data_IF_139129874613
#
_entry.id   IF_139129874613
#
_cell.length_a   1.000
_cell.length_b   1.000
_cell.length_c   1.000
_cell.angle_alpha   90.00
_cell.angle_beta   90.00
_cell.angle_gamma   90.00
#
_symmetry.space_group_name_H-M   'P 1'
#
loop_
_entity.id
_entity.type
_entity.pdbx_description
1 polymer ?
#
# COMPACT_ATOMS: atom_id res chain seq x y z
N UNK A 1 -7.90 50.12 30.65
CA UNK A 1 -7.67 49.30 32.28
C UNK A 1 -7.57 47.72 31.05
N UNK A 2 -6.31 46.96 31.61
CA UNK A 2 -6.34 45.99 31.78
C UNK A 2 -7.27 44.44 31.01
N UNK A 3 -6.89 43.90 30.35
CA UNK A 3 -5.41 43.22 30.42
C UNK A 3 -5.74 41.80 31.02
N UNK A 4 -5.86 40.49 29.77
CA UNK A 4 -5.88 39.48 30.19
C UNK A 4 -5.37 38.54 29.15
N UNK A 5 -4.21 38.36 29.54
CA UNK A 5 -3.73 36.96 27.78
C UNK A 5 -4.17 35.70 29.01
N UNK A 6 -4.88 34.85 27.96
CA UNK A 6 -4.66 33.52 28.14
C UNK A 6 -3.28 32.50 27.02
N UNK A 7 -2.34 32.29 27.17
CA UNK A 7 -1.50 31.35 26.88
C UNK A 7 -2.02 30.00 26.53
N UNK A 8 -2.85 29.58 25.89
CA UNK A 8 -3.16 27.98 24.57
C UNK A 8 -1.69 27.95 24.78
N UNK A 9 -1.09 26.45 25.54
CA UNK A 9 -0.19 25.65 25.54
C UNK A 9 -0.38 24.70 24.42
N UNK A 10 0.10 24.67 23.61
CA UNK A 10 -0.21 23.48 22.32
C UNK A 10 0.92 22.74 22.81
N UNK A 11 -0.12 21.07 23.31
CA UNK A 11 0.50 19.87 23.27
C UNK A 11 0.12 19.26 21.89
N UNK A 12 1.11 19.15 20.78
CA UNK A 12 1.30 18.35 19.97
C UNK A 12 1.52 17.03 19.80
N UNK A 13 0.46 16.14 19.68
CA UNK A 13 0.07 14.89 19.22
C UNK A 13 0.70 14.62 18.02
N UNK A 14 1.86 14.11 17.65
CA UNK A 14 2.23 13.41 16.40
C UNK A 14 1.56 12.18 16.11
N UNK A 15 0.43 12.33 15.60
CA UNK A 15 -0.53 11.26 14.42
C UNK A 15 0.74 10.95 13.44
N UNK A 16 1.31 9.89 13.29
CA UNK A 16 2.03 9.37 11.91
C UNK A 16 1.08 8.78 10.83
N UNK A 17 0.63 9.02 10.22
CA UNK A 17 -0.10 8.46 9.44
C UNK A 17 0.67 7.87 8.20
N UNK A 18 -0.21 6.45 8.08
CA UNK A 18 0.79 5.29 6.61
C UNK A 18 0.18 6.33 5.69
N UNK A 19 0.94 7.17 4.78
CA UNK A 19 0.39 8.03 3.91
C UNK A 19 1.04 7.07 2.56
N UNK A 20 -0.44 6.85 2.03
CA UNK A 20 0.02 6.61 0.49
C UNK A 20 0.23 7.97 0.15
N UNK A 21 1.25 8.57 -0.64
CA UNK A 21 1.70 10.03 -0.32
C UNK A 21 0.71 10.59 -1.40
N UNK A 22 0.05 11.57 -0.98
CA UNK A 22 -0.61 12.46 -1.88
C UNK A 22 0.48 14.01 -1.63
N UNK A 23 1.17 13.95 -2.15
CA UNK A 23 1.84 15.54 -2.08
C UNK A 23 0.84 16.61 -3.10
N UNK A 24 0.52 17.36 -2.36
CA UNK A 24 0.10 18.76 -2.62
C UNK A 24 1.51 19.39 -3.36
N UNK A 25 1.76 19.49 -4.64
CA UNK A 25 2.92 20.38 -5.16
C UNK A 25 2.40 21.22 -5.53
N UNK A 26 2.75 22.52 -5.53
CA UNK A 26 1.94 24.04 -5.78
C UNK A 26 2.91 24.30 -7.01
N UNK A 27 2.47 24.92 -8.22
CA UNK A 27 3.00 25.22 -9.65
C UNK A 27 4.17 26.12 -9.38
N UNK A 28 5.10 25.26 -9.83
CA UNK A 28 6.97 25.62 -9.73
C UNK A 28 7.50 25.93 -11.08
N UNK A 29 7.32 26.73 -11.78
CA UNK A 29 8.40 26.85 -13.25
C UNK A 29 9.28 25.14 -13.64
N UNK A 30 9.12 24.93 -14.67
CA UNK A 30 10.53 23.96 -15.23
C UNK A 30 11.73 24.25 -14.67
N UNK A 31 11.85 23.40 -14.18
CA UNK A 31 13.31 22.98 -13.34
C UNK A 31 13.87 21.68 -14.60
N UNK A 32 15.21 21.95 -14.45
CA UNK A 32 16.08 20.90 -15.17
C UNK A 32 15.47 19.12 -14.04
N UNK A 33 15.21 17.97 -14.99
CA UNK A 33 15.41 16.87 -13.87
C UNK A 33 16.46 16.62 -12.78
N UNK A 34 16.11 16.49 -11.99
CA UNK A 34 17.05 16.05 -10.88
C UNK A 34 17.80 14.79 -11.10
N UNK A 35 19.21 14.81 -11.70
CA UNK A 35 19.57 13.56 -12.22
C UNK A 35 20.17 13.24 -10.83
N UNK A 36 19.70 11.91 -10.61
CA UNK A 36 20.15 10.94 -9.68
C UNK A 36 21.07 10.43 -9.46
N UNK A 37 22.34 10.87 -9.13
CA UNK A 37 23.51 10.40 -8.84
C UNK A 37 23.91 9.41 -8.60
N UNK A 38 23.40 8.23 -7.49
CA UNK A 38 23.25 7.10 -7.46
C UNK A 38 22.42 6.34 -6.85
N UNK A 39 21.67 5.25 -6.39
CA UNK A 39 21.00 4.56 -5.44
C UNK A 39 22.50 3.45 -4.82
N UNK A 40 22.38 3.13 -3.80
CA UNK A 40 23.07 2.77 -2.95
C UNK A 40 22.44 1.63 -2.05
N UNK A 41 23.25 0.31 -1.88
CA UNK A 41 22.56 -0.82 -1.41
C UNK A 41 23.30 -0.29 0.76
N UNK A 42 22.08 -0.29 1.21
CA UNK A 42 23.01 0.67 2.66
C UNK A 42 22.33 -0.78 3.29
N UNK A 43 21.85 -1.80 3.57
CA UNK A 43 21.19 -2.34 4.40
C UNK A 43 20.53 -3.65 3.90
N UNK A 44 20.41 -4.99 4.42
CA UNK A 44 19.35 -6.35 4.23
C UNK A 44 19.29 -6.92 5.42
N UNK A 45 18.05 -6.83 5.90
CA UNK A 45 17.40 -7.72 7.02
C UNK A 45 17.54 -9.23 7.07
N UNK A 46 17.37 -10.18 7.19
CA UNK A 46 17.23 -11.63 7.18
C UNK A 46 15.71 -12.13 8.24
N UNK A 47 14.64 -12.30 7.56
CA UNK A 47 13.57 -13.37 7.73
C UNK A 47 13.68 -14.49 7.96
N UNK A 48 13.24 -15.64 8.34
CA UNK A 48 13.37 -16.85 8.51
C UNK A 48 13.02 -17.26 7.06
N UNK A 49 12.04 -16.57 6.18
CA UNK A 49 11.39 -17.41 4.84
C UNK A 49 11.16 -15.95 4.30
N UNK A 50 10.52 -16.32 2.57
CA UNK A 50 10.36 -15.35 1.99
C UNK A 50 9.87 -13.95 2.54
N UNK A 51 9.99 -12.84 2.55
CA UNK A 51 9.88 -11.44 2.50
C UNK A 51 8.64 -10.58 1.01
N UNK A 52 7.42 -11.52 0.95
CA UNK A 52 6.18 -10.85 0.55
C UNK A 52 5.19 -9.72 0.67
N UNK A 53 5.49 -9.93 2.41
CA UNK A 53 4.57 -8.18 2.81
C UNK A 53 5.15 -7.05 2.31
N UNK A 54 4.25 -6.49 1.64
CA UNK A 54 4.65 -4.70 1.75
C UNK A 54 4.87 -4.32 2.92
N UNK A 55 6.18 -3.69 3.25
CA UNK A 55 7.01 -3.06 4.36
C UNK A 55 6.12 -1.54 4.64
N UNK A 56 5.78 -1.55 6.05
CA UNK A 56 5.16 0.00 6.44
C UNK A 56 6.04 0.48 7.43
N UNK A 57 6.81 1.71 7.37
CA UNK A 57 7.30 2.32 7.24
C UNK A 57 6.97 3.50 8.44
N UNK A 58 7.40 3.51 9.64
CA UNK A 58 6.95 4.58 10.77
C UNK A 58 7.65 4.54 11.94
N UNK A 59 8.12 6.19 12.08
CA UNK A 59 9.09 6.43 13.18
C UNK A 59 10.35 5.95 13.13
N UNK A 60 10.68 6.05 12.05
CA UNK A 60 12.14 5.15 11.76
C UNK A 60 11.90 3.39 11.80
N UNK A 61 10.89 2.33 12.25
CA UNK A 61 10.83 1.40 12.38
C UNK A 61 10.17 0.89 11.26
N UNK A 62 10.60 -0.27 10.43
CA UNK A 62 10.12 -0.55 9.36
C UNK A 62 9.31 -2.35 9.55
N UNK A 63 8.04 -2.07 9.48
CA UNK A 63 6.94 -3.09 9.75
C UNK A 63 6.98 -3.85 8.52
N UNK A 64 7.56 -5.21 8.90
CA UNK A 64 7.42 -6.50 6.99
C UNK A 64 6.78 -7.78 7.95
N UNK A 65 6.14 -8.47 7.16
CA UNK A 65 5.43 -9.62 7.44
C UNK A 65 6.37 -10.68 6.70
N UNK A 66 6.45 -12.02 6.72
CA UNK A 66 7.09 -12.60 5.79
C UNK A 66 6.29 -14.16 6.24
N UNK A 67 6.53 -15.20 5.48
CA UNK A 67 6.15 -16.56 5.12
C UNK A 67 6.52 -17.52 5.94
N UNK A 68 7.82 -17.00 7.12
CA UNK A 68 7.98 -17.35 8.36
C UNK A 68 6.85 -17.22 9.42
N UNK A 69 5.77 -16.77 9.17
CA UNK A 69 4.48 -16.61 10.15
C UNK A 69 4.71 -15.54 10.81
N UNK A 70 5.76 -14.36 10.56
CA UNK A 70 6.16 -13.56 11.32
C UNK A 70 5.73 -12.15 10.62
N UNK A 71 5.65 -11.17 11.92
CA UNK A 71 5.83 -9.69 11.82
C UNK A 71 6.95 -9.22 12.36
N UNK A 72 7.99 -8.45 11.43
CA UNK A 72 9.46 -7.89 12.29
C UNK A 72 9.11 -6.75 11.93
N UNK A 73 9.87 -6.49 12.82
CA UNK A 73 10.10 -4.91 13.33
C UNK A 73 11.82 -4.53 13.28
N UNK A 74 11.95 -3.95 12.42
CA UNK A 74 13.28 -3.27 11.89
C UNK A 74 13.74 -2.08 12.07
N UNK A 75 14.67 -1.84 12.42
CA UNK A 75 15.34 -0.26 12.53
C UNK A 75 15.49 0.48 11.54
N UNK A 76 14.94 1.02 10.88
CA UNK A 76 15.42 1.75 9.19
C UNK A 76 17.11 2.37 9.41
N UNK A 77 17.74 2.49 10.19
CA UNK A 77 18.81 3.46 10.17
C UNK A 77 19.95 2.52 10.54
N UNK A 78 19.84 1.71 10.37
CA UNK A 78 20.74 -0.17 11.05
C UNK A 78 20.26 -1.21 9.88
N UNK A 79 19.18 -1.32 10.15
CA UNK A 79 18.88 -2.56 9.54
C UNK A 79 18.39 -3.70 10.66
N UNK A 80 19.13 -2.97 11.91
CA UNK A 80 18.67 -3.91 12.96
C UNK A 80 17.27 -4.40 13.45
N UNK A 81 16.99 -6.27 13.62
CA UNK A 81 16.21 -6.35 13.87
C UNK A 81 15.41 -5.67 15.28
N UNK A 82 14.68 -5.30 15.69
CA UNK A 82 13.68 -4.81 17.15
C UNK A 82 13.06 -6.14 17.93
N UNK A 83 12.11 -6.55 16.79
CA UNK A 83 11.64 -7.25 17.59
C UNK A 83 10.77 -8.51 16.64
N UNK A 84 10.01 -9.49 16.84
CA UNK A 84 9.19 -10.26 16.08
C UNK A 84 8.28 -11.00 17.09
N UNK A 85 6.64 -10.72 15.95
CA UNK A 85 5.90 -11.08 16.45
C UNK A 85 5.31 -12.86 15.50
N UNK A 86 4.76 -13.50 16.34
CA UNK A 86 4.74 -15.13 15.63
C UNK A 86 3.12 -15.16 15.31
N UNK A 87 2.37 -15.15 14.64
CA UNK A 87 1.45 -15.61 14.04
C UNK A 87 1.20 -16.97 13.68
N UNK A 88 -0.11 -17.67 13.06
CA UNK A 88 -0.25 -18.96 13.19
C UNK A 88 -0.26 -19.55 11.45
N UNK A 89 -0.09 -18.17 10.51
CA UNK A 89 0.59 -18.70 9.07
C UNK A 89 1.11 -17.42 8.59
N UNK A 90 1.26 -17.27 7.60
CA UNK A 90 2.01 -16.30 6.72
C UNK A 90 1.41 -15.31 7.06
N UNK A 91 1.88 -13.96 6.94
CA UNK A 91 2.26 -12.42 7.17
C UNK A 91 2.59 -11.97 5.67
N UNK A 92 1.33 -11.63 4.69
CA UNK A 92 1.52 -11.03 3.55
C UNK A 92 0.95 -9.60 2.98
N UNK A 93 -0.06 -9.38 4.08
CA UNK A 93 -0.58 -7.82 3.98
C UNK A 93 0.59 -6.74 4.96
N UNK A 94 0.01 -5.46 4.19
CA UNK A 94 1.09 -4.77 4.76
C UNK A 94 0.19 -4.21 6.51
N UNK A 95 0.69 -3.89 7.08
CA UNK A 95 0.41 -3.79 8.68
C UNK A 95 0.05 -2.42 8.29
N UNK A 96 -0.99 -1.94 9.39
CA UNK A 96 -1.02 0.10 9.39
C UNK A 96 -0.81 0.24 10.59
N UNK A 97 -0.43 1.82 10.98
CA UNK A 97 0.21 2.05 12.50
C UNK A 97 -0.76 2.91 12.57
N UNK A 98 -1.51 2.81 14.01
CA UNK A 98 -2.63 3.51 14.54
C UNK A 98 -1.93 3.76 16.16
N UNK A 99 -2.10 5.04 16.49
CA UNK A 99 -1.19 5.52 17.90
C UNK A 99 0.09 4.77 18.02
N UNK A 100 0.18 3.99 19.28
CA UNK A 100 0.80 3.03 19.90
C UNK A 100 0.77 1.92 19.32
N UNK A 101 -0.09 1.16 18.23
CA UNK A 101 -0.25 -0.27 18.14
C UNK A 101 0.48 -0.01 16.27
N UNK A 102 1.16 -1.46 16.09
CA UNK A 102 0.95 -1.57 14.43
C UNK A 102 -0.35 -2.82 14.46
N UNK A 103 -0.99 -2.72 13.28
CA UNK A 103 -1.78 -3.82 13.39
C UNK A 103 -1.99 -4.54 12.14
N UNK A 104 -1.86 -5.99 12.14
CA UNK A 104 -1.74 -6.37 11.06
C UNK A 104 -2.64 -7.98 10.18
N UNK A 105 -2.94 -8.14 9.10
CA UNK A 105 -3.73 -9.52 8.95
C UNK A 105 -2.42 -10.72 8.33
N UNK A 106 -3.13 -11.56 9.05
CA UNK A 106 -2.33 -13.16 8.69
C UNK A 106 -3.18 -13.96 7.81
N UNK A 107 -2.85 -14.91 6.75
CA UNK A 107 -3.55 -16.16 6.32
C UNK A 107 -4.01 -16.81 7.44
N UNK A 108 -3.60 -16.83 8.70
CA UNK A 108 -4.40 -17.36 9.70
C UNK A 108 -6.22 -17.33 9.99
N UNK A 109 -6.64 -15.80 9.08
CA UNK A 109 -7.72 -15.01 9.06
C UNK A 109 -7.72 -14.47 10.48
N UNK A 110 -6.80 -14.00 11.17
CA UNK A 110 -6.60 -13.24 12.24
C UNK A 110 -6.00 -11.86 12.12
N UNK A 111 -6.78 -10.49 12.33
CA UNK A 111 -6.06 -9.32 12.48
C UNK A 111 -5.38 -9.08 14.49
N UNK A 112 -4.40 -9.35 13.97
CA UNK A 112 -3.45 -8.42 15.40
C UNK A 112 -3.01 -7.07 15.65
N UNK A 113 -3.49 -6.96 17.10
CA UNK A 113 -2.73 -5.05 17.39
C UNK A 113 -1.26 -5.37 18.02
N UNK A 114 -0.39 -5.12 17.82
CA UNK A 114 1.03 -5.27 18.96
C UNK A 114 1.19 -3.71 19.33
N UNK A 115 1.58 -3.71 20.35
CA UNK A 115 2.27 -3.01 20.59
C UNK A 115 3.96 -2.15 19.64
N UNK A 116 4.06 -1.12 19.46
CA UNK A 116 4.78 -0.82 18.38
C UNK A 116 6.22 -0.73 19.20
N UNK A 117 6.82 -0.82 20.34
CA UNK A 117 7.66 -0.49 20.83
C UNK A 117 8.57 -2.00 21.34
N UNK A 118 7.69 -2.69 22.23
CA UNK A 118 8.13 -4.30 21.71
C UNK A 118 7.45 -5.42 21.81
N UNK A 119 6.25 -5.23 20.58
CA UNK A 119 5.72 -6.28 19.70
C UNK A 119 4.61 -7.28 20.25
N UNK A 120 4.43 -6.59 21.42
CA UNK A 120 3.55 -7.41 22.40
C UNK A 120 1.97 -7.25 22.05
N UNK A 121 1.57 -8.49 22.21
CA UNK A 121 -0.21 -8.58 22.00
C UNK A 121 -1.03 -7.20 22.50
N UNK A 122 -1.93 -6.62 22.27
CA UNK A 122 -2.83 -5.78 22.55
C UNK A 122 -4.16 -6.39 22.66
N UNK A 123 -4.47 -7.38 21.21
CA UNK A 123 -6.05 -7.93 20.91
C UNK A 123 -6.01 -8.36 19.80
N UNK A 124 -6.78 -9.68 19.83
CA UNK A 124 -6.78 -10.62 18.42
C UNK A 124 -8.02 -10.22 18.03
N UNK A 125 -8.64 -10.44 16.75
CA UNK A 125 -10.11 -10.87 16.34
C UNK A 125 -9.93 -11.73 14.82
N UNK A 126 -10.63 -12.63 15.15
CA UNK A 126 -11.07 -13.60 14.49
C UNK A 126 -11.92 -13.47 13.04
N UNK A 127 -11.46 -13.81 11.94
CA UNK A 127 -12.58 -13.56 10.55
C UNK A 127 -12.03 -15.20 10.56
N UNK A 128 -13.25 -15.70 9.28
CA UNK A 128 -13.11 -17.56 8.81
C UNK A 128 -13.02 -16.75 7.67
N UNK A 129 -11.92 -16.41 7.38
CA UNK A 129 -11.31 -16.67 5.73
C UNK A 129 -9.61 -15.98 5.53
N UNK A 130 -8.78 -16.04 4.72
CA UNK A 130 -7.25 -15.38 4.95
C UNK A 130 -7.42 -14.07 5.29
N UNK A 131 -6.33 -12.90 5.26
CA UNK A 131 -6.59 -11.62 5.53
C UNK A 131 -4.67 -11.75 4.83
N UNK A 132 -5.43 -11.46 3.25
CA UNK A 132 -3.92 -11.08 2.39
C UNK A 132 -3.88 -9.74 2.06
N UNK A 133 -4.78 -8.68 2.15
CA UNK A 133 -4.83 -7.71 1.65
C UNK A 133 -4.23 -6.48 2.06
N UNK A 134 -3.74 -5.33 2.39
CA UNK A 134 -3.16 -4.33 2.89
C UNK A 134 -4.62 -3.89 3.74
N UNK A 135 -4.08 -3.37 5.21
CA UNK A 135 -5.14 -3.05 6.13
C UNK A 135 -5.56 -1.41 5.62
N UNK A 136 -6.82 -0.84 6.08
CA UNK A 136 -6.83 0.70 6.09
C UNK A 136 -7.06 1.30 7.53
N UNK A 137 -6.65 2.59 7.78
CA UNK A 137 -6.85 2.96 9.09
C UNK A 137 -7.54 3.83 9.13
N UNK A 138 -8.69 4.48 9.17
CA UNK A 138 -9.09 6.10 9.40
C UNK A 138 -8.37 7.49 9.76
N UNK A 139 -7.91 7.85 9.08
CA UNK A 139 -7.47 8.85 9.25
C UNK A 139 -7.68 10.26 10.67
N UNK A 140 -9.28 9.89 11.12
CA UNK A 140 -9.38 11.32 12.27
C UNK A 140 -10.17 10.13 13.48
N UNK A 141 -9.49 10.68 14.41
CA UNK A 141 -10.10 9.54 15.77
C UNK A 141 -11.61 11.00 15.88
N UNK A 142 -12.70 10.70 15.18
CA UNK A 142 -14.08 11.57 15.58
C UNK A 142 -14.37 10.70 17.10
N UNK A 143 -15.28 11.30 17.79
CA UNK A 143 -15.46 10.88 19.14
C UNK A 143 -15.69 8.99 19.30
N UNK A 144 -15.58 8.47 18.34
CA UNK A 144 -15.69 6.64 18.55
C UNK A 144 -14.38 6.66 18.21
N UNK A 145 -12.78 6.93 17.88
CA UNK A 145 -12.10 6.50 17.90
C UNK A 145 -11.59 6.40 16.26
N UNK A 146 -9.89 5.75 16.27
CA UNK A 146 -9.95 5.12 14.93
C UNK A 146 -10.59 4.00 14.72
N UNK A 147 -10.63 3.83 13.24
CA UNK A 147 -11.23 2.27 12.53
C UNK A 147 -10.16 2.02 11.69
N UNK A 148 -10.31 0.59 11.97
CA UNK A 148 -9.29 -0.37 10.86
C UNK A 148 -10.68 -0.98 9.96
N UNK A 149 -9.56 -1.05 8.83
CA UNK A 149 -10.94 -1.81 7.67
C UNK A 149 -9.96 -2.73 6.71
N UNK A 150 -10.75 -4.02 7.36
CA UNK A 150 -9.92 -5.07 6.82
C UNK A 150 -10.72 -5.95 5.89
N UNK A 151 -10.22 -6.33 4.57
CA UNK A 151 -10.89 -7.59 3.60
C UNK A 151 -10.41 -8.88 4.39
N UNK A 152 -11.10 -9.76 3.98
CA UNK A 152 -10.93 -11.12 3.89
C UNK A 152 -11.49 -12.29 3.17
N UNK A 153 -10.61 -13.48 2.97
CA UNK A 153 -11.49 -14.11 1.94
C UNK A 153 -12.91 -15.01 2.08
N UNK A 154 -13.08 -14.63 3.36
CA UNK A 154 -14.65 -14.87 3.48
C UNK A 154 -15.74 -14.41 2.98
N UNK A 155 -15.25 -13.19 2.26
CA UNK A 155 -15.81 -12.29 1.85
C UNK A 155 -16.75 -11.24 2.47
N UNK A 156 -16.03 -10.81 3.87
CA UNK A 156 -16.02 -9.85 4.30
C UNK A 156 -15.57 -8.48 4.27
N UNK A 157 -15.98 -7.37 4.28
CA UNK A 157 -14.94 -6.08 5.15
C UNK A 157 -15.23 -5.73 6.42
N UNK A 158 -14.51 -5.59 7.14
CA UNK A 158 -14.55 -5.48 8.70
C UNK A 158 -14.04 -4.27 8.86
N UNK A 159 -15.04 -3.45 9.81
CA UNK A 159 -14.33 -2.18 10.53
C UNK A 159 -14.65 -2.34 11.61
N UNK A 160 -13.36 -2.23 12.36
CA UNK A 160 -12.75 -2.87 13.82
C UNK A 160 -12.10 -1.34 14.38
N UNK A 161 -12.63 -0.95 15.65
CA UNK A 161 -12.18 -0.09 16.59
C UNK A 161 -10.42 -0.59 16.94
N UNK A 162 -9.56 0.64 16.72
CA UNK A 162 -8.17 0.41 16.60
C UNK A 162 -7.54 -0.04 18.04
N UNK A 163 -8.43 0.47 19.17
CA UNK A 163 -7.77 0.25 20.67
C UNK A 163 -8.15 -0.82 21.25
N UNK A 164 -9.47 -1.84 20.90
CA UNK A 164 -9.57 -3.15 21.52
C UNK A 164 -9.97 -4.12 21.13
N UNK A 165 -9.95 -3.87 19.43
CA UNK A 165 -10.10 -4.95 18.53
C UNK A 165 -11.90 -5.48 18.01
N UNK A 166 -12.62 -4.65 19.17
CA UNK A 166 -14.35 -4.39 18.80
C UNK A 166 -14.73 -4.42 17.67
N UNK A 167 -15.75 -5.26 16.82
CA UNK A 167 -16.29 -5.03 15.34
C UNK A 167 -17.24 -4.25 15.54
N UNK A 168 -16.98 -3.23 14.69
CA UNK A 168 -18.10 -2.05 14.90
C UNK A 168 -19.27 -2.18 13.34
N UNK A 169 -19.03 -2.47 12.73
CA UNK A 169 -19.60 -2.84 11.45
C UNK A 169 -18.61 -4.31 10.54
N UNK A 170 -19.76 -4.89 9.54
CA UNK A 170 -19.06 -5.76 8.31
C UNK A 170 -19.77 -5.72 7.38
N UNK A 171 -19.44 -5.43 6.35
CA UNK A 171 -19.74 -5.24 4.72
C UNK A 171 -19.91 -6.70 3.77
N UNK A 172 -20.67 -7.50 3.59
CA UNK A 172 -20.64 -8.60 2.54
C UNK A 172 -20.45 -8.63 0.87
N UNK A 173 -19.43 -8.89 0.54
CA UNK A 173 -19.43 -9.16 -0.85
C UNK A 173 -19.78 -10.80 -1.77
N UNK A 174 -19.70 -11.37 -2.50
CA UNK A 174 -19.88 -12.51 -3.56
C UNK A 174 -18.94 -13.04 -3.26
N UNK A 175 -18.04 -12.74 -3.54
CA UNK A 175 -16.43 -12.95 -3.34
C UNK A 175 -15.56 -12.68 -2.22
N UNK A 176 -14.17 -13.21 -2.48
CA UNK A 176 -13.07 -12.84 -1.86
C UNK A 176 -12.63 -11.09 -1.99
N UNK A 177 -12.63 -11.20 -0.64
CA UNK A 177 -11.67 -9.73 -0.47
C UNK A 177 -10.07 -9.75 -0.37
N UNK A 178 -9.31 -9.91 -1.50
CA UNK A 178 -8.09 -10.29 -1.40
C UNK A 178 -6.73 -8.77 -1.36
N UNK A 179 -7.34 -8.28 -1.94
CA UNK A 179 -6.48 -6.88 -2.44
C UNK A 179 -6.78 -6.05 -0.90
N UNK A 180 -6.32 -4.81 -0.92
CA UNK A 180 -6.26 -3.57 0.48
C UNK A 180 -7.53 -2.97 -0.14
N UNK A 181 -7.60 -2.11 1.12
CA UNK A 181 -8.97 -0.81 0.73
C UNK A 181 -8.04 0.45 0.53
N UNK A 182 -9.11 1.13 0.04
CA UNK A 182 -8.49 2.25 0.00
C UNK A 182 -9.58 3.40 0.35
N UNK A 183 -8.88 4.64 1.38
CA UNK A 183 -9.78 5.37 1.74
C UNK A 183 -9.75 6.67 1.48
N UNK A 184 -10.77 7.57 1.02
CA UNK A 184 -10.71 8.41 0.83
C UNK A 184 -12.08 9.71 1.46
N UNK A 185 -11.97 10.20 1.91
CA UNK A 185 -13.23 11.07 2.75
C UNK A 185 -13.51 10.29 3.73
N UNK A 186 -15.34 9.84 3.59
CA UNK A 186 -15.76 8.74 3.83
C UNK A 186 -16.27 7.50 3.70
N UNK A 187 -15.45 7.49 2.12
CA UNK A 187 -15.80 6.01 1.56
C UNK A 187 -14.64 5.52 1.08
N UNK A 188 -14.61 4.35 1.96
CA UNK A 188 -14.11 2.88 1.51
C UNK A 188 -14.15 2.18 -0.36
N UNK A 189 -12.94 2.46 -0.78
CA UNK A 189 -13.18 1.61 -2.26
C UNK A 189 -11.77 0.45 -2.03
N UNK A 190 -12.79 -1.28 -2.85
CA UNK A 190 -11.58 -2.34 -2.54
C UNK A 190 -12.56 -2.92 -3.82
N UNK A 191 -12.01 -3.91 -4.46
CA UNK A 191 -12.31 -4.90 -5.21
C UNK A 191 -12.54 -6.08 -4.71
N UNK A 192 -13.20 -7.36 -5.42
CA UNK A 192 -13.44 -8.58 -4.81
C UNK A 192 -13.64 -9.28 -6.11
N UNK A 193 -12.96 -10.51 -5.87
CA UNK A 193 -12.78 -12.07 -6.92
C UNK A 193 -14.16 -11.79 -7.29
N UNK A 194 -15.43 -11.17 -7.11
CA UNK A 194 -16.48 -11.69 -7.78
C UNK A 194 -16.71 -10.80 -9.14
N UNK A 195 -16.00 -10.13 -9.09
CA UNK A 195 -15.62 -9.02 -10.32
C UNK A 195 -16.27 -7.69 -10.25
N UNK A 196 -16.69 -7.22 -8.79
CA UNK A 196 -16.89 -5.82 -8.70
C UNK A 196 -16.05 -5.27 -8.26
N UNK A 197 -15.70 -4.01 -8.61
CA UNK A 197 -15.28 -2.60 -7.32
C UNK A 197 -16.26 -2.16 -6.78
N UNK A 198 -16.27 -1.94 -5.19
CA UNK A 198 -17.25 -1.62 -4.23
C UNK A 198 -16.86 -0.40 -3.78
N UNK A 199 -17.82 0.91 -3.71
CA UNK A 199 -17.59 1.65 -2.40
C UNK A 199 -18.82 1.54 -1.70
N UNK A 200 -18.09 2.02 0.02
CA UNK A 200 -19.10 1.47 1.46
C UNK A 200 -19.11 2.69 1.80
N UNK A 201 -19.46 3.45 2.57
CA UNK A 201 -19.73 4.24 3.37
C UNK A 201 -18.81 3.61 4.21
N UNK A 202 -17.42 4.47 5.47
CA UNK A 202 -16.63 4.16 6.59
C UNK A 202 -17.65 4.22 7.71
N UNK A 203 -18.52 4.53 7.69
CA UNK A 203 -19.14 5.29 9.01
C UNK A 203 -19.40 3.73 9.44
N UNK A 204 -20.47 3.46 8.54
CA UNK A 204 -21.92 2.14 9.03
C UNK A 204 -21.46 1.05 7.73
N UNK A 205 -20.93 1.06 6.92
CA UNK A 205 -20.60 -0.09 5.94
C UNK A 205 -21.80 0.03 4.97
N UNK A 206 -22.25 1.06 5.02
CA UNK A 206 -23.51 1.03 3.96
C UNK A 206 -22.76 1.27 2.20
N UNK A 207 -23.44 0.62 1.26
CA UNK A 207 -23.13 0.76 -0.26
C UNK A 207 -23.36 2.05 -0.59
N UNK A 208 -22.67 2.39 -1.47
CA UNK A 208 -22.30 3.68 -1.74
C UNK A 208 -22.89 3.49 -3.09
N UNK A 209 -21.95 2.66 -3.83
CA UNK A 209 -21.73 2.23 -5.75
C UNK A 209 -20.89 0.71 -5.51
N UNK A 210 -21.17 0.46 -6.37
CA UNK A 210 -20.64 -0.93 -6.95
C UNK A 210 -20.17 -0.84 -8.58
N UNK A 211 -19.28 -1.35 -9.15
CA UNK A 211 -18.76 -1.01 -10.44
C UNK A 211 -18.82 -2.56 -11.15
N UNK A 212 -19.37 -3.07 -12.23
CA UNK A 212 -18.98 -4.38 -12.64
C UNK A 212 -17.25 -4.46 -13.62
N UNK A 213 -16.56 -5.04 -13.30
CA UNK A 213 -15.44 -4.99 -13.77
C UNK A 213 -15.20 -6.32 -14.99
N UNK A 214 -14.14 -6.59 -15.69
CA UNK A 214 -14.27 -7.42 -17.08
C UNK A 214 -13.71 -8.44 -16.08
N UNK A 215 -13.81 -9.27 -14.64
CA UNK A 215 -12.92 -10.25 -14.13
C UNK A 215 -12.52 -9.47 -12.50
N UNK A 216 -11.71 -10.95 -11.95
CA UNK A 216 -11.45 -10.60 -10.26
C UNK A 216 -10.82 -9.21 -10.47
N UNK A 217 -11.10 -8.66 -9.09
CA UNK A 217 -10.54 -7.37 -8.72
C UNK A 217 -9.80 -7.53 -7.39
N UNK A 218 -8.62 -8.34 -7.55
CA UNK A 218 -7.74 -8.37 -6.68
C UNK A 218 -6.54 -7.53 -6.37
N UNK A 219 -6.49 -6.17 -6.74
CA UNK A 219 -5.16 -5.48 -6.37
C UNK A 219 -5.87 -4.42 -5.07
N UNK A 220 -5.22 -3.88 -4.66
CA UNK A 220 -5.82 -2.14 -3.88
C UNK A 220 -5.87 -1.01 -4.55
N UNK A 221 -7.03 -0.68 -4.74
CA UNK A 221 -6.94 0.24 -5.50
C UNK A 221 -6.42 1.94 -5.11
N UNK A 222 -6.12 2.65 -5.77
CA UNK A 222 -5.61 3.99 -5.61
C UNK A 222 -6.47 5.08 -5.87
N UNK A 223 -6.62 5.64 -5.45
CA UNK A 223 -7.57 6.75 -5.01
C UNK A 223 -6.94 8.34 -5.03
N UNK A 224 -7.35 9.48 -6.25
CA UNK A 224 -6.61 10.67 -6.56
C UNK A 224 -7.40 11.53 -7.31
N UNK A 225 -7.92 12.84 -6.53
CA UNK A 225 -8.55 13.64 -7.45
C UNK A 225 -9.97 13.48 -8.08
N UNK A 226 -10.58 12.34 -7.03
CA UNK A 226 -11.81 12.29 -7.11
C UNK A 226 -12.19 10.94 -7.68
N UNK A 227 -11.28 10.22 -8.22
CA UNK A 227 -11.07 9.07 -9.04
C UNK A 227 -10.47 7.45 -8.38
N UNK A 228 -11.19 7.24 -8.64
CA UNK A 228 -10.76 5.24 -8.31
C UNK A 228 -10.17 4.66 -9.17
N UNK A 229 -8.71 4.15 -8.88
CA UNK A 229 -8.12 3.67 -10.08
C UNK A 229 -7.55 2.06 -9.73
N UNK A 230 -7.92 1.05 -10.26
CA UNK A 230 -8.02 -0.07 -10.06
C UNK A 230 -7.64 -1.19 -11.67
N UNK A 231 -6.82 -2.06 -11.14
CA UNK A 231 -6.25 -3.19 -12.07
C UNK A 231 -6.86 -4.57 -11.87
N UNK A 232 -7.39 -5.44 -13.16
CA UNK A 232 -8.25 -6.40 -13.09
C UNK A 232 -7.48 -8.00 -13.75
N UNK A 233 -7.59 -8.79 -13.36
CA UNK A 233 -6.98 -9.92 -13.95
C UNK A 233 -7.94 -10.56 -15.28
N UNK A 234 -8.24 -9.33 -15.68
CA UNK A 234 -9.06 -9.75 -17.09
C UNK A 234 -8.13 -8.44 -17.94
N UNK A 235 -6.78 -8.59 -17.91
CA UNK A 235 -6.31 -7.39 -18.36
C UNK A 235 -6.35 -5.81 -18.40
N UNK A 236 -7.33 -5.33 -17.97
CA UNK A 236 -7.89 -4.08 -17.68
C UNK A 236 -7.49 -3.48 -16.51
N UNK A 237 -7.47 -2.12 -16.98
CA UNK A 237 -7.07 -0.95 -15.83
C UNK A 237 -8.46 0.16 -15.64
N UNK A 238 -9.12 0.69 -14.91
CA UNK A 238 -10.27 0.97 -15.02
C UNK A 238 -9.63 2.26 -14.20
N UNK A 239 -10.92 3.63 -14.33
CA UNK A 239 -10.61 4.80 -13.79
C UNK A 239 -12.32 5.00 -13.38
N UNK A 240 -12.54 5.19 -12.17
CA UNK A 240 -13.98 5.27 -12.00
C UNK A 240 -13.95 6.83 -10.97
N UNK A 241 -15.02 7.50 -11.17
CA UNK A 241 -15.95 8.77 -10.67
C UNK A 241 -16.08 8.45 -9.38
N UNK A 242 -15.26 8.64 -7.91
CA UNK A 242 -14.91 8.27 -6.48
C UNK A 242 -16.88 8.38 -6.11
N UNK A 243 -16.93 9.48 -6.59
CA UNK A 243 -18.65 9.56 -5.40
C UNK A 243 -19.39 8.72 -6.38
N UNK A 244 -19.70 8.31 -8.09
CA UNK A 244 -20.79 7.81 -8.67
C UNK A 244 -20.50 6.52 -9.15
N UNK A 245 -19.21 5.70 -9.11
CA UNK A 245 -18.75 4.73 -9.79
C UNK A 245 -18.95 4.37 -11.60
N UNK A 246 -19.63 5.47 -11.93
CA UNK A 246 -19.59 5.74 -13.15
C UNK A 246 -17.82 5.46 -14.06
N UNK A 247 -17.80 4.43 -15.10
CA UNK A 247 -16.35 4.60 -16.21
C UNK A 247 -16.14 5.94 -16.52
N UNK A 248 -14.90 6.45 -16.64
CA UNK A 248 -14.52 7.31 -16.63
C UNK A 248 -13.58 6.85 -18.15
N UNK A 249 -12.63 5.74 -17.81
CA UNK A 249 -12.08 5.16 -19.06
C UNK A 249 -11.77 3.67 -18.00
N UNK A 250 -11.02 2.90 -19.24
CA UNK A 250 -10.11 2.27 -19.35
C UNK A 250 -9.13 1.58 -20.22
N UNK A 251 -8.05 1.25 -20.06
CA UNK A 251 -6.70 0.60 -20.81
C UNK A 251 -6.79 -0.88 -20.77
N UNK A 252 -6.51 -1.25 -21.84
CA UNK A 252 -6.34 -2.81 -22.20
C UNK A 252 -4.79 -2.88 -21.65
N UNK A 253 -3.87 -3.77 -20.93
CA UNK A 253 -2.58 -4.25 -20.72
C UNK A 253 -2.76 -5.57 -21.77
N UNK A 254 -1.51 -5.96 -21.88
CA UNK A 254 -1.11 -6.98 -22.30
C UNK A 254 -1.59 -8.18 -21.56
N UNK A 255 -1.50 -8.87 -20.21
CA UNK A 255 -1.87 -9.96 -19.81
C UNK A 255 -2.67 -9.50 -18.55
N UNK A 256 -3.18 -9.70 -17.64
CA UNK A 256 -3.44 -9.83 -16.42
C UNK A 256 -2.82 -9.11 -15.51
N UNK A 257 -3.50 -8.56 -14.37
CA UNK A 257 -2.38 -7.82 -13.09
C UNK A 257 -3.01 -8.09 -12.43
N UNK A 258 -2.53 -8.35 -10.80
CA UNK A 258 -2.72 -8.54 -9.62
C UNK A 258 -2.06 -6.91 -9.03
N UNK A 259 -1.24 -6.31 -9.68
CA UNK A 259 0.01 -4.94 -9.24
C UNK A 259 -1.65 -4.12 -8.85
N UNK A 260 -1.43 -4.02 -7.36
CA UNK A 260 -1.99 -2.33 -7.30
C UNK A 260 -1.53 -0.82 -8.09
N UNK A 261 -2.36 -0.12 -8.10
CA UNK A 261 -2.08 0.70 -9.20
C UNK A 261 -1.19 1.87 -8.08
N UNK A 262 -0.38 2.87 -9.18
CA UNK A 262 0.08 4.26 -7.79
C UNK A 262 -0.32 5.06 -8.67
N UNK A 263 -0.25 6.37 -8.22
CA UNK A 263 -0.95 7.43 -8.86
C UNK A 263 -0.36 8.63 -8.34
N UNK A 264 0.52 9.64 -9.34
CA UNK A 264 1.01 10.66 -9.07
C UNK A 264 1.31 11.28 -10.31
N UNK A 265 1.45 12.85 -10.01
CA UNK A 265 1.53 13.65 -10.95
C UNK A 265 1.04 13.45 -12.44
N UNK A 266 -0.17 13.31 -12.17
CA UNK A 266 -1.30 13.13 -13.42
C UNK A 266 -1.22 11.88 -14.34
N UNK A 267 0.03 10.88 -13.69
CA UNK A 267 -0.33 9.45 -14.13
C UNK A 267 -0.60 8.20 -13.26
N UNK A 268 -0.75 7.55 -13.83
CA UNK A 268 -1.20 6.03 -13.59
C UNK A 268 -0.14 4.66 -14.13
N UNK A 269 0.40 4.44 -12.56
CA UNK A 269 1.30 3.95 -12.75
C UNK A 269 1.33 1.88 -12.66
N UNK A 270 1.11 1.23 -13.65
CA UNK A 270 0.87 -0.47 -12.85
C UNK A 270 1.26 -1.24 -13.36
N UNK A 271 1.77 -2.25 -12.92
CA UNK A 271 2.12 -3.75 -13.63
C UNK A 271 1.27 -4.38 -13.94
N UNK A 272 1.85 -5.78 -14.94
CA UNK A 272 0.97 -6.56 -15.39
C UNK A 272 1.74 -8.05 -15.58
N UNK A 273 1.20 -8.96 -15.54
CA UNK A 273 1.57 -10.17 -15.94
C UNK A 273 2.99 -10.94 -16.73
N UNK A 274 2.61 -9.49 -18.24
CA UNK A 274 3.19 -9.48 -19.08
C UNK A 274 4.75 -8.87 -18.94
N UNK A 275 5.03 -8.52 -18.02
CA UNK A 275 6.12 -8.42 -17.61
C UNK A 275 6.50 -6.76 -17.66
N UNK A 276 5.44 -5.75 -17.91
CA UNK A 276 5.52 -4.67 -18.00
C UNK A 276 4.78 -3.58 -16.92
N UNK A 277 5.84 -2.05 -16.78
CA UNK A 277 5.09 -1.20 -15.89
C UNK A 277 4.53 -0.16 -17.09
N UNK A 278 2.86 -0.06 -17.05
CA UNK A 278 2.48 0.84 -18.06
C UNK A 278 2.34 2.40 -16.97
N UNK A 279 2.48 3.25 -17.64
CA UNK A 279 2.26 4.47 -17.32
C UNK A 279 0.99 4.97 -18.13
N UNK A 280 0.36 5.82 -17.82
CA UNK A 280 -1.35 6.19 -18.39
C UNK A 280 -1.61 7.11 -17.60
N UNK A 281 -2.14 8.19 -18.54
CA UNK A 281 -2.61 9.30 -18.28
C UNK A 281 -4.15 9.22 -17.60
N UNK A 282 -4.19 10.24 -16.25
CA UNK A 282 -5.27 10.03 -15.46
C UNK A 282 -6.35 10.62 -16.22
N UNK A 283 -6.31 11.16 -17.31
CA UNK A 283 -7.65 12.34 -17.84
C UNK A 283 -8.10 11.90 -19.27
N UNK A 284 -7.53 10.52 -19.36
CA UNK A 284 -8.27 10.03 -20.84
C UNK A 284 -7.63 8.59 -21.25
N UNK A 285 -6.93 8.06 -20.18
CA UNK A 285 -6.38 7.04 -20.26
C UNK A 285 -5.05 6.67 -21.41
N UNK A 286 -4.80 7.26 -21.99
CA UNK A 286 -3.97 7.11 -23.09
C UNK A 286 -2.46 6.76 -22.33
N UNK A 287 -2.03 5.77 -23.07
CA UNK A 287 -0.52 5.41 -22.70
C UNK A 287 0.53 6.50 -22.86
N UNK A 288 1.26 7.33 -21.81
CA UNK A 288 2.27 7.85 -21.99
C UNK A 288 3.38 7.25 -22.43
N UNK A 289 3.88 5.91 -21.51
CA UNK A 289 5.02 5.28 -21.47
C UNK A 289 4.82 3.51 -21.17
N UNK A 290 5.96 2.84 -21.75
CA UNK A 290 5.69 1.62 -21.05
C UNK A 290 7.33 1.03 -20.62
N UNK A 291 7.56 0.31 -20.01
CA UNK A 291 8.77 0.01 -19.78
C UNK A 291 8.76 -1.91 -19.39
N UNK A 292 10.09 -2.31 -20.10
CA UNK A 292 9.61 -4.04 -20.16
C UNK A 292 10.83 -4.64 -19.28
N UNK A 293 10.43 -5.51 -17.99
CA UNK A 293 11.07 -5.82 -17.57
C UNK A 293 11.56 -7.56 -17.77
N UNK A 294 12.35 -8.19 -17.27
CA UNK A 294 12.48 -9.53 -17.96
C UNK A 294 11.68 -10.78 -17.21
N UNK A 295 10.59 -10.68 -16.46
CA UNK A 295 9.41 -11.19 -15.93
C UNK A 295 8.11 -10.26 -15.57
N UNK A 296 7.05 -11.17 -14.63
CA UNK A 296 6.13 -10.48 -14.21
C UNK A 296 6.60 -9.27 -13.49
N UNK A 297 5.48 -8.53 -13.26
CA UNK A 297 5.43 -7.27 -12.39
C UNK A 297 4.46 -7.06 -11.71
N UNK A 298 4.11 -8.14 -10.49
CA UNK A 298 3.71 -7.79 -9.59
C UNK A 298 3.09 -6.71 -8.12
N UNK A 299 4.54 -6.45 -8.01
CA UNK A 299 4.67 -5.36 -6.95
C UNK A 299 4.15 -4.10 -7.39
N UNK A 300 3.26 -3.21 -6.04
CA UNK A 300 3.05 -2.18 -6.65
C UNK A 300 4.10 -1.34 -6.65
N UNK A 301 3.99 -0.69 -7.60
CA UNK A 301 5.02 0.75 -7.82
C UNK A 301 4.68 1.99 -6.96
N UNK A 302 6.16 2.29 -6.09
CA UNK A 302 6.18 3.43 -5.10
C UNK A 302 6.87 4.53 -6.01
N UNK A 303 6.11 5.65 -5.85
CA UNK A 303 6.84 7.51 -6.90
C UNK A 303 7.18 7.93 -5.69
N UNK A 304 8.71 7.90 -5.79
CA UNK A 304 9.59 8.64 -5.06
C UNK A 304 10.16 9.78 -5.52
N UNK A 305 10.10 11.25 -5.54
CA UNK A 305 10.77 11.96 -6.16
C UNK A 305 10.10 12.15 -7.38
N UNK A 306 11.36 11.91 -8.42
CA UNK A 306 11.01 12.11 -10.01
C UNK A 306 10.91 10.48 -10.47
N UNK A 307 10.94 9.63 -9.52
CA UNK A 307 11.60 7.85 -9.74
C UNK A 307 10.09 7.57 -9.44
N UNK A 308 10.12 5.96 -9.99
CA UNK A 308 9.34 5.01 -10.39
C UNK A 308 9.76 3.60 -9.76
N UNK A 309 9.52 3.33 -8.45
CA UNK A 309 10.55 1.70 -8.61
C UNK A 309 9.28 1.06 -8.23
N UNK A 310 9.82 -0.52 -8.47
CA UNK A 310 8.65 -1.51 -8.71
C UNK A 310 10.00 -2.54 -8.46
N UNK A 311 9.38 -3.89 -8.30
CA UNK A 311 9.96 -4.91 -8.30
C UNK A 311 9.50 -5.75 -9.47
N UNK A 312 9.69 -6.93 -9.97
CA UNK A 312 9.78 -8.07 -10.55
C UNK A 312 10.08 -9.25 -10.09
N UNK A 313 9.56 -10.14 -10.73
CA UNK A 313 9.29 -11.81 -10.82
C UNK A 313 11.01 -11.99 -11.08
N UNK A 314 11.48 -11.06 -11.77
CA UNK A 314 12.88 -11.50 -12.40
C UNK A 314 14.24 -11.24 -10.99
N UNK A 315 13.68 -10.70 -9.85
CA UNK A 315 14.66 -10.56 -9.47
C UNK A 315 15.09 -9.39 -8.72
N UNK A 316 14.64 -8.22 -9.68
CA UNK A 316 15.27 -6.55 -9.45
C UNK A 316 14.21 -5.75 -9.33
N UNK A 317 14.94 -5.06 -8.38
CA UNK A 317 13.94 -3.64 -8.09
C UNK A 317 14.76 -2.83 -9.28
N UNK A 318 13.70 -2.29 -9.68
CA UNK A 318 14.18 -1.17 -10.87
C UNK A 318 13.66 0.12 -10.54
N UNK A 319 14.52 1.27 -10.68
CA UNK A 319 13.77 3.01 -10.61
C UNK A 319 13.89 3.11 -12.56
N UNK A 320 12.95 3.62 -12.48
CA UNK A 320 12.62 4.52 -13.82
C UNK A 320 11.98 5.93 -13.58
N UNK A 321 12.74 6.69 -14.41
CA UNK A 321 12.25 8.25 -14.52
C UNK A 321 11.02 8.26 -14.74
N UNK A 322 10.20 8.64 -14.14
CA UNK A 322 8.74 9.12 -13.76
C UNK A 322 7.89 9.61 -14.99
N UNK A 323 8.62 10.74 -15.87
CA UNK A 323 8.59 10.89 -17.19
C UNK A 323 8.74 10.38 -18.32
N UNK A 324 9.79 10.04 -18.58
CA UNK A 324 10.47 9.14 -19.59
C UNK A 324 10.23 7.77 -19.74
N UNK A 325 10.03 7.33 -18.97
CA UNK A 325 9.72 5.61 -19.04
C UNK A 325 11.18 4.94 -18.53
N UNK A 326 12.61 5.91 -18.75
CA UNK A 326 14.02 5.02 -19.15
C UNK A 326 14.30 4.84 -17.60
N UNK A 327 15.27 3.55 -18.02
CA UNK A 327 15.73 2.72 -16.61
C UNK A 327 16.58 3.88 -15.98
N UNK A 328 16.89 4.54 -14.65
CA UNK A 328 18.04 5.14 -14.77
C UNK A 328 18.98 4.31 -13.59
N UNK A 329 17.89 2.99 -12.56
CA UNK A 329 18.77 2.52 -12.04
C UNK A 329 18.31 0.30 -12.15
N UNK A 330 19.17 0.16 -11.79
CA UNK A 330 18.43 -1.73 -10.76
C UNK A 330 19.28 -2.28 -10.11
N UNK A 331 18.59 -3.19 -9.19
CA UNK A 331 19.53 -3.70 -8.25
C UNK A 331 18.57 -5.27 -8.25
N UNK A 332 19.56 -6.54 -8.77
CA UNK A 332 19.01 -7.88 -8.09
C UNK A 332 19.44 -8.14 -6.82
N UNK A 333 18.02 -8.32 -6.47
CA UNK A 333 18.51 -9.78 -5.16
C UNK A 333 18.78 -11.44 -5.18
N UNK A 334 18.91 -11.57 -4.50
CA UNK A 334 18.54 -13.15 -4.49
C UNK A 334 17.47 -14.27 -4.99
N UNK A 335 16.70 -13.37 -5.39
CA UNK A 335 14.73 -13.52 -5.31
C UNK A 335 14.17 -13.07 -5.71
N UNK A 336 12.49 -13.55 -6.35
CA UNK A 336 11.64 -12.54 -6.78
C UNK A 336 11.33 -11.30 -6.02
N UNK A 337 10.80 -10.33 -6.30
CA UNK A 337 10.41 -9.09 -5.62
C UNK A 337 8.79 -9.02 -5.81
N UNK A 338 7.98 -9.54 -5.31
CA UNK A 338 6.29 -9.31 -5.64
C UNK A 338 5.64 -8.26 -5.01
N UNK A 339 6.26 -7.80 -4.06
CA UNK A 339 5.82 -6.74 -3.05
C UNK A 339 6.06 -5.56 -3.29
N UNK A 340 5.27 -4.70 -3.43
CA UNK A 340 5.85 -3.22 -3.14
C UNK A 340 6.69 -2.83 -2.63
N UNK A 341 7.91 -1.64 -2.68
CA UNK A 341 8.60 -0.86 -2.06
C UNK A 341 8.07 0.06 -0.97
N UNK A 342 8.70 0.60 0.48
CA UNK A 342 8.19 1.61 0.86
C UNK A 342 9.45 2.63 0.70
N UNK A 343 9.23 4.02 0.96
CA UNK A 343 10.20 4.79 1.13
C UNK A 343 10.16 5.82 2.70
N UNK A 344 11.57 5.99 2.94
CA UNK A 344 10.85 7.27 4.33
C UNK A 344 12.43 7.40 4.08
N UNK A 345 12.09 9.01 4.03
CA UNK A 345 12.98 10.21 3.97
C UNK A 345 14.25 9.77 2.44
N UNK A 346 15.32 9.27 2.40
CA UNK A 346 16.17 8.93 1.27
C UNK A 346 16.35 7.28 1.07
N UNK A 347 15.83 6.63 2.23
CA UNK A 347 15.61 5.27 1.94
C UNK A 347 14.46 4.80 1.26
N UNK A 348 14.83 3.67 0.26
CA UNK A 348 14.16 3.03 -0.16
C UNK A 348 14.12 1.46 0.57
N UNK A 349 12.94 0.98 0.86
CA UNK A 349 13.11 -1.17 1.90
C UNK A 349 12.21 -1.56 0.64
N UNK A 350 12.58 -2.97 0.55
CA UNK A 350 12.14 -3.41 -0.28
C UNK A 350 12.05 -4.82 0.43
N UNK A 351 11.35 -5.97 -0.04
CA UNK A 351 10.77 -7.49 0.53
C UNK A 351 11.35 -8.44 -0.73
N UNK A 352 12.18 -9.64 -0.37
CA UNK A 352 12.53 -10.33 -1.60
C UNK A 352 12.08 -12.09 -1.41
N UNK A 353 12.00 -12.93 -2.18
CA UNK A 353 11.82 -13.98 -1.71
C UNK A 353 13.31 -14.58 -1.61
N UNK A 354 14.16 -13.63 -1.67
CA UNK A 354 15.55 -14.50 -1.13
C UNK A 354 15.61 -14.29 0.22
N UNK A 355 14.56 -14.15 1.21
CA UNK A 355 14.48 -14.21 2.74
C UNK A 355 14.90 -12.58 3.57
N UNK A 356 15.04 -11.88 2.91
CA UNK A 356 15.69 -10.67 3.05
C UNK A 356 14.88 -9.04 2.81
N UNK A 357 14.79 -8.38 3.30
CA UNK A 357 14.26 -7.22 3.46
C UNK A 357 15.35 -6.20 3.12
N UNK A 358 15.63 -5.57 2.01
CA UNK A 358 16.51 -4.71 1.05
C UNK A 358 16.46 -2.97 1.72
N UNK A 359 17.79 -2.57 1.63
CA UNK A 359 17.67 -1.31 1.98
C UNK A 359 18.04 -0.61 1.12
N UNK A 360 18.13 0.59 0.14
CA UNK A 360 18.83 1.39 -0.38
C UNK A 360 18.71 3.10 -0.21
N UNK A 361 19.88 3.85 -0.51
CA UNK A 361 19.67 5.03 -0.61
C UNK A 361 20.37 5.80 -1.51
N UNK A 362 19.29 6.78 -1.56
CA UNK A 362 19.05 7.40 -2.66
C UNK A 362 20.10 8.45 -2.35
N UNK A 363 20.84 8.72 -3.25
CA UNK A 363 22.31 9.79 -3.05
C UNK A 363 21.78 11.37 -3.05
N UNK A 364 22.52 11.92 -2.22
CA UNK A 364 21.90 13.74 -2.09
C UNK A 364 22.17 13.96 -3.54
N UNK A 365 22.10 15.21 -3.79
CA UNK A 365 21.95 15.55 -4.85
C UNK A 365 22.94 16.74 -4.42
#
# INVERSE_FOLDING_TARGET
>A
MMGNRHKASAGGTSVIICLTAVILVGCASASASPSVQSLSFSWAYRAGDYVRGVPTVADGVAYVGADDNALHAVDVASGAGLWTYQTEDNVTAAPVVAGDSVILGSWDGSVYALTRTDGSLRWRFQTDGWITGSLAASQSANAAGVSIYVGSHDGFLYSLNADDGSLRWKGQTDGRIAGGIALMDDALFFGSSDGYVYALSSADGALLWRFRAAGDVVSTPAVSDGYVYVSSLARRVYALNAGTGELAWSYELGMGSECSPAVANGTVYVGSDDGRLYAIDVKDGTLAWRFEAQDIVRSAPLIHQSLVFFGSDDGHLYAIDARSGEQVWRYRTGGAIAAGPAATGDLIVVGSTDRRLHAFRLGAQ
#
